data_IF_598501097170
#
_entry.id   IF_598501097170
#
_cell.length_a   1.000
_cell.length_b   1.000
_cell.length_c   1.000
_cell.angle_alpha   90.00
_cell.angle_beta   90.00
_cell.angle_gamma   90.00
#
_symmetry.space_group_name_H-M   'P 1'
#
loop_
_entity.id
_entity.type
_entity.pdbx_description
1 polymer ?
#
# COMPACT_ATOMS: atom_id res chain seq x y z
N UNK A 1 16.73 19.99 -19.11
CA UNK A 1 15.70 20.39 -18.78
C UNK A 1 15.34 19.22 -17.93
N UNK A 2 14.82 19.14 -16.74
CA UNK A 2 14.54 17.93 -15.77
C UNK A 2 13.29 17.70 -15.99
N UNK A 3 12.57 16.65 -15.88
CA UNK A 3 11.42 15.84 -16.53
C UNK A 3 11.04 15.12 -15.15
N UNK A 4 9.79 15.37 -14.76
CA UNK A 4 8.71 14.28 -13.47
C UNK A 4 8.37 13.23 -14.17
N UNK A 5 9.06 11.96 -14.11
CA UNK A 5 9.06 11.22 -14.01
C UNK A 5 8.14 10.29 -12.99
N UNK A 6 7.13 9.57 -13.09
CA UNK A 6 6.60 8.59 -12.39
C UNK A 6 7.05 6.90 -13.02
N UNK A 7 8.11 6.33 -12.21
CA UNK A 7 8.60 4.78 -12.35
C UNK A 7 7.37 4.30 -11.52
N UNK A 8 7.04 2.87 -11.96
CA UNK A 8 6.29 1.72 -11.17
C UNK A 8 6.69 0.74 -12.09
N UNK A 9 6.66 -0.12 -10.43
CA UNK A 9 7.24 -1.78 -10.68
C UNK A 9 5.55 -2.33 -10.12
N UNK A 10 4.61 -3.10 -10.48
CA UNK A 10 3.57 -3.29 -10.39
C UNK A 10 3.39 -5.24 -10.31
N UNK A 11 3.27 -5.93 -9.78
CA UNK A 11 3.56 -7.42 -9.70
C UNK A 11 1.88 -8.28 -10.56
N UNK A 12 2.01 -8.65 -11.14
CA UNK A 12 0.88 -9.34 -12.11
C UNK A 12 0.32 -10.32 -12.19
N UNK A 13 -0.73 -10.99 -12.21
CA UNK A 13 -1.05 -12.67 -12.72
C UNK A 13 -0.68 -12.83 -13.86
N UNK A 14 -0.68 -14.03 -13.94
CA UNK A 14 0.03 -14.58 -15.02
C UNK A 14 0.16 -14.31 -16.16
N UNK A 15 -1.80 -14.40 -16.20
CA UNK A 15 -2.76 -14.06 -17.67
C UNK A 15 -3.00 -12.99 -17.89
N UNK A 16 -1.86 -11.70 -16.97
CA UNK A 16 -2.48 -10.39 -17.31
C UNK A 16 -2.22 -9.90 -18.76
N UNK A 17 -1.49 -10.35 -19.56
CA UNK A 17 -1.49 -9.93 -21.11
C UNK A 17 -2.61 -10.33 -21.63
N UNK A 18 -3.46 -11.56 -21.60
CA UNK A 18 -4.22 -12.18 -22.35
C UNK A 18 -5.52 -11.87 -21.19
N UNK A 19 -5.99 -11.24 -20.36
CA UNK A 19 -6.73 -10.87 -19.52
C UNK A 19 -7.30 -9.47 -19.52
N UNK A 20 -9.13 -10.06 -20.08
CA UNK A 20 -10.01 -8.66 -20.83
C UNK A 20 -10.19 -7.14 -20.21
N UNK A 21 -9.63 -7.75 -18.88
CA UNK A 21 -8.61 -6.62 -17.38
C UNK A 21 -7.90 -5.39 -18.28
N UNK A 22 -7.11 -6.53 -18.55
CA UNK A 22 -5.56 -5.98 -19.10
C UNK A 22 -6.22 -4.65 -20.29
N UNK A 23 -7.53 -5.17 -21.35
CA UNK A 23 -7.52 -4.54 -22.49
C UNK A 23 -8.06 -3.17 -21.82
N UNK A 24 -9.44 -3.44 -21.28
CA UNK A 24 -9.73 -2.17 -20.61
C UNK A 24 -8.71 -1.22 -19.75
N UNK A 25 -7.89 -1.73 -19.12
CA UNK A 25 -6.77 -0.78 -18.47
C UNK A 25 -6.32 -0.29 -19.66
N UNK A 26 -5.81 -0.80 -20.45
CA UNK A 26 -5.23 0.27 -22.20
C UNK A 26 -5.97 1.06 -22.61
N UNK A 27 -7.27 0.93 -22.67
CA UNK A 27 -8.23 1.71 -23.28
C UNK A 27 -8.66 3.15 -22.39
N UNK A 28 -8.40 2.88 -21.08
CA UNK A 28 -8.47 3.84 -19.90
C UNK A 28 -7.29 4.59 -19.99
N UNK A 29 -6.50 3.65 -20.17
CA UNK A 29 -4.74 4.52 -19.81
C UNK A 29 -4.85 5.66 -21.19
N UNK A 30 -5.22 5.18 -22.27
CA UNK A 30 -5.09 6.11 -23.84
C UNK A 30 -6.11 7.89 -23.53
N UNK A 31 -7.00 7.08 -22.89
CA UNK A 31 -7.65 8.17 -22.61
C UNK A 31 -7.23 9.04 -21.47
N UNK A 32 -7.27 8.41 -20.53
CA UNK A 32 -5.88 9.40 -19.64
C UNK A 32 -4.52 10.34 -19.97
N UNK A 33 -3.85 9.72 -20.91
CA UNK A 33 -2.84 9.76 -21.78
C UNK A 33 -3.60 11.07 -22.86
N UNK A 34 -4.35 11.46 -23.29
CA UNK A 34 -5.13 12.54 -23.42
C UNK A 34 -4.97 13.86 -23.11
N UNK A 35 -4.47 13.87 -21.89
CA UNK A 35 -4.37 14.76 -21.24
C UNK A 35 -3.09 15.59 -21.74
N UNK A 36 -3.17 17.13 -22.13
CA UNK A 36 -1.61 17.75 -22.74
C UNK A 36 -0.71 17.76 -21.59
N UNK A 37 -0.77 17.21 -20.38
CA UNK A 37 0.06 17.45 -19.24
C UNK A 37 1.16 15.71 -19.04
N UNK A 38 0.62 14.76 -19.69
CA UNK A 38 1.45 13.93 -20.03
C UNK A 38 2.31 13.86 -21.49
N UNK A 39 3.35 13.64 -20.80
CA UNK A 39 4.77 14.49 -22.13
C UNK A 39 4.89 12.89 -22.81
N UNK A 40 4.95 11.59 -22.03
CA UNK A 40 5.49 10.46 -22.76
C UNK A 40 5.06 8.89 -21.82
N UNK A 41 5.32 8.13 -22.18
CA UNK A 41 5.02 6.80 -21.69
C UNK A 41 5.22 5.66 -22.18
N UNK A 42 6.00 4.77 -21.11
CA UNK A 42 6.07 3.93 -21.76
C UNK A 42 5.87 2.01 -20.93
N UNK A 43 4.99 1.21 -20.91
CA UNK A 43 5.14 -0.09 -20.49
C UNK A 43 5.79 -1.05 -20.47
N UNK A 44 6.25 -2.04 -19.64
CA UNK A 44 6.84 -2.95 -20.27
C UNK A 44 6.62 -4.48 -19.68
N UNK A 45 6.60 -5.48 -19.73
CA UNK A 45 5.69 -6.46 -19.12
C UNK A 45 7.22 -7.64 -18.94
N UNK A 46 7.24 -8.26 -17.67
CA UNK A 46 8.51 -9.06 -17.38
C UNK A 46 8.19 -10.22 -16.65
N UNK A 47 8.33 -11.30 -17.45
CA UNK A 47 8.20 -12.37 -17.08
C UNK A 47 8.81 -13.06 -15.74
N UNK A 48 8.65 -14.36 -14.99
CA UNK A 48 9.25 -14.70 -13.70
C UNK A 48 10.76 -15.14 -14.19
N UNK A 49 11.57 -14.65 -13.92
CA UNK A 49 12.83 -14.68 -13.60
C UNK A 49 13.61 -13.88 -14.73
N UNK A 50 13.03 -12.57 -14.77
CA UNK A 50 13.33 -12.05 -15.74
C UNK A 50 15.06 -11.44 -15.45
N UNK A 51 15.22 -10.13 -16.06
CA UNK A 51 16.04 -9.77 -15.61
C UNK A 51 16.60 -9.08 -14.15
N UNK A 52 15.75 -8.39 -13.79
CA UNK A 52 15.99 -8.40 -12.26
C UNK A 52 15.98 -10.01 -11.03
N UNK A 53 15.37 -11.06 -11.60
CA UNK A 53 15.42 -11.86 -11.17
C UNK A 53 14.18 -11.96 -10.32
N UNK A 54 13.20 -11.62 -10.00
CA UNK A 54 11.93 -11.40 -9.77
C UNK A 54 10.91 -13.00 -10.20
N UNK A 55 10.57 -13.37 -8.90
CA UNK A 55 10.08 -14.60 -9.02
C UNK A 55 8.34 -14.81 -9.66
N UNK A 56 8.12 -13.46 -9.17
CA UNK A 56 6.31 -12.89 -10.18
C UNK A 56 6.48 -12.39 -11.44
N UNK A 57 5.97 -12.33 -12.16
CA UNK A 57 5.27 -11.46 -13.55
C UNK A 57 5.10 -9.99 -12.77
N UNK A 58 5.71 -9.35 -13.86
CA UNK A 58 6.20 -7.94 -13.14
C UNK A 58 5.14 -6.43 -14.56
N UNK A 59 4.61 -6.10 -14.29
CA UNK A 59 4.62 -4.57 -15.50
C UNK A 59 5.46 -3.61 -14.44
N UNK A 60 6.13 -2.92 -15.89
CA UNK A 60 6.93 -2.04 -15.20
C UNK A 60 6.08 -0.34 -15.81
N UNK A 61 6.16 0.51 -15.25
CA UNK A 61 5.56 1.62 -15.91
C UNK A 61 6.86 2.66 -15.74
N UNK A 62 6.59 3.97 -16.69
CA UNK A 62 7.21 4.67 -16.55
C UNK A 62 6.11 6.01 -17.92
N UNK A 63 6.25 7.13 -16.48
CA UNK A 63 5.08 8.15 -17.24
C UNK A 63 5.98 9.49 -16.79
N UNK A 64 5.94 10.24 -17.71
CA UNK A 64 6.72 12.13 -18.03
C UNK A 64 5.62 12.62 -18.33
N UNK A 65 5.42 13.54 -17.16
CA UNK A 65 4.64 14.32 -16.34
C UNK A 65 5.17 15.74 -16.82
N UNK A 66 4.10 16.40 -16.90
CA UNK A 66 4.75 18.06 -16.97
C UNK A 66 4.73 18.68 -14.84
N UNK A 67 4.33 17.98 -14.50
CA UNK A 67 4.55 18.12 -12.73
C UNK A 67 3.96 17.00 -11.94
N UNK A 68 4.01 16.68 -10.78
CA UNK A 68 3.26 15.99 -9.89
C UNK A 68 2.17 16.62 -9.68
N UNK A 69 2.12 17.26 -9.24
CA UNK A 69 0.11 17.23 -9.46
C UNK A 69 -0.50 17.32 -10.63
N UNK A 70 0.00 17.34 -11.30
CA UNK A 70 -0.60 17.35 -12.85
C UNK A 70 -0.80 15.68 -12.93
N UNK A 71 0.44 14.55 -12.75
CA UNK A 71 -0.17 13.37 -12.53
C UNK A 71 -0.72 12.65 -11.57
N UNK A 72 -1.09 13.28 -10.12
CA UNK A 72 -1.72 13.20 -9.02
C UNK A 72 -3.63 13.60 -9.66
N UNK A 73 -3.51 14.82 -9.94
CA UNK A 73 -4.61 15.16 -10.41
C UNK A 73 -5.25 14.43 -12.01
N UNK A 74 -4.51 13.59 -12.42
CA UNK A 74 -5.03 12.18 -13.88
C UNK A 74 -5.38 11.19 -12.35
N UNK A 75 -4.56 10.40 -11.46
CA UNK A 75 -5.06 9.14 -11.15
C UNK A 75 -6.65 9.96 -10.36
N UNK A 76 -6.72 10.78 -9.70
CA UNK A 76 -8.00 11.18 -9.20
C UNK A 76 -9.41 11.37 -10.04
N UNK A 77 -8.73 11.86 -11.43
CA UNK A 77 -10.08 12.03 -12.55
C UNK A 77 -10.88 10.91 -12.39
N UNK A 78 -12.39 11.03 -12.83
CA UNK A 78 -12.84 9.58 -13.15
C UNK A 78 -12.25 8.36 -13.70
N UNK A 79 -11.48 8.59 -14.52
CA UNK A 79 -10.73 7.37 -15.61
C UNK A 79 -9.42 7.11 -14.36
N UNK A 80 -9.10 7.95 -14.26
CA UNK A 80 -7.86 7.38 -12.81
C UNK A 80 -8.50 6.26 -12.23
N UNK A 81 -9.47 6.94 -11.37
CA UNK A 81 -9.93 5.60 -10.27
C UNK A 81 -10.64 4.81 -10.84
N UNK A 82 -11.50 4.64 -12.00
CA UNK A 82 -11.22 3.43 -12.61
C UNK A 82 -10.59 2.73 -13.12
N UNK A 83 -9.23 3.15 -13.55
CA UNK A 83 -8.05 2.24 -13.91
C UNK A 83 -7.40 1.69 -12.79
N UNK A 84 -7.56 2.64 -11.57
CA UNK A 84 -7.14 1.84 -10.03
C UNK A 84 -7.67 0.56 -9.82
N UNK A 85 -9.64 0.70 -10.51
CA UNK A 85 -10.28 -0.95 -9.58
C UNK A 85 -9.68 -1.81 -10.40
N UNK A 86 -9.20 -1.39 -11.54
CA UNK A 86 -8.80 -2.41 -12.56
C UNK A 86 -7.65 -3.36 -12.43
N UNK A 87 -6.64 -2.08 -12.05
CA UNK A 87 -5.41 -2.56 -11.68
C UNK A 87 -5.66 -3.57 -10.48
N UNK A 88 -6.35 -3.56 -9.45
CA UNK A 88 -6.24 -4.08 -8.35
C UNK A 88 -6.62 -5.82 -8.83
N UNK A 89 -7.60 -6.01 -9.93
CA UNK A 89 -7.84 -6.98 -10.32
C UNK A 89 -6.95 -7.85 -10.98
N UNK A 90 -5.77 -7.21 -11.40
CA UNK A 90 -4.67 -7.63 -11.98
C UNK A 90 -3.80 -7.82 -11.18
N UNK A 91 -2.95 -7.26 -10.25
CA UNK A 91 -1.95 -7.67 -9.25
C UNK A 91 -2.06 -8.57 -8.58
N UNK A 92 -0.80 -9.17 -8.59
CA UNK A 92 -0.76 -10.68 -7.79
C UNK A 92 0.81 -10.14 -6.66
N UNK A 93 0.11 -10.17 -5.21
CA UNK A 93 0.76 -9.65 -4.72
C UNK A 93 1.46 -11.27 -3.70
N UNK A 94 1.03 -11.93 -3.93
CA UNK A 94 1.38 -13.80 -3.40
C UNK A 94 2.49 -14.23 -4.21
N UNK A 95 3.60 -14.13 -3.58
CA UNK A 95 5.07 -14.95 -4.27
C UNK A 95 5.27 -15.95 -3.23
N UNK A 96 6.15 -16.90 -3.54
CA UNK A 96 6.61 -17.99 -2.81
C UNK A 96 7.59 -17.65 -1.66
N UNK A 97 8.21 -16.47 -1.58
CA UNK A 97 9.01 -15.69 -0.87
C UNK A 97 8.30 -15.18 -0.10
N UNK A 98 7.15 -15.12 0.00
CA UNK A 98 6.33 -13.75 1.30
C UNK A 98 5.79 -12.74 0.36
N UNK A 99 5.31 -11.85 0.55
CA UNK A 99 4.03 -10.73 -0.07
C UNK A 99 4.90 -9.84 -1.03
N UNK A 100 4.67 -9.48 -2.17
CA UNK A 100 5.43 -8.93 -3.35
C UNK A 100 4.33 -7.51 -3.14
N UNK A 101 4.84 -6.45 -2.84
CA UNK A 101 4.11 -5.00 -2.64
C UNK A 101 4.10 -4.52 -4.28
N UNK A 102 3.60 -3.60 -4.96
CA UNK A 102 3.65 -2.93 -5.98
C UNK A 102 4.28 -1.53 -5.26
N UNK A 103 5.22 -0.76 -6.33
CA UNK A 103 5.77 0.59 -5.50
C UNK A 103 5.48 1.09 -7.14
N UNK A 104 5.27 2.99 -6.50
CA UNK A 104 5.43 3.46 -7.55
C UNK A 104 6.24 5.29 -6.77
N UNK A 105 7.55 5.67 -7.52
CA UNK A 105 7.58 6.70 -6.93
C UNK A 105 7.34 7.78 -8.27
N UNK A 106 7.60 8.92 -7.41
CA UNK A 106 7.94 10.55 -7.97
C UNK A 106 9.86 10.34 -8.54
N UNK A 107 10.38 10.87 -10.02
CA UNK A 107 11.67 10.71 -9.87
C UNK A 107 11.81 12.49 -10.83
N UNK A 108 12.71 13.42 -10.46
CA UNK A 108 13.27 14.09 -11.43
C UNK A 108 14.09 13.93 -12.20
N UNK A 109 13.96 13.38 -13.22
CA UNK A 109 15.26 12.95 -14.05
C UNK A 109 15.57 13.93 -15.04
N UNK A 110 17.17 14.17 -15.26
CA UNK A 110 18.05 14.97 -16.10
C UNK A 110 18.95 14.28 -16.52
N UNK A 111 19.85 14.83 -17.76
CA UNK A 111 20.90 14.36 -17.69
C UNK A 111 21.08 13.89 -19.17
N UNK A 112 20.20 13.95 -19.73
CA UNK A 112 19.99 12.87 -21.23
C UNK A 112 18.60 13.18 -22.11
N UNK A 113 18.67 12.22 -23.54
CA UNK A 113 17.36 12.54 -24.22
C UNK A 113 16.42 11.47 -23.87
N UNK A 114 15.40 11.63 -22.88
CA UNK A 114 14.29 10.99 -22.55
C UNK A 114 13.44 10.38 -23.50
N UNK A 115 13.45 11.33 -24.91
CA UNK A 115 12.16 11.04 -25.98
C UNK A 115 13.47 10.02 -26.53
N UNK A 116 14.44 9.27 -26.69
CA UNK A 116 14.70 8.82 -26.87
C UNK A 116 15.00 7.06 -26.70
N UNK A 117 14.93 6.89 -25.21
CA UNK A 117 14.79 6.31 -23.68
C UNK A 117 13.39 5.86 -24.16
N UNK A 118 12.58 6.13 -24.13
CA UNK A 118 11.00 5.77 -24.47
C UNK A 118 10.58 5.44 -26.10
N UNK A 119 11.38 5.97 -27.15
CA UNK A 119 11.53 4.92 -27.93
C UNK A 119 12.53 3.46 -28.21
N UNK A 120 13.27 3.20 -27.18
CA UNK A 120 14.14 2.15 -27.62
C UNK A 120 13.15 0.93 -27.33
N UNK A 121 13.88 -0.07 -27.75
CA UNK A 121 13.35 -1.40 -28.21
C UNK A 121 13.37 -2.37 -26.78
N UNK A 122 14.46 -1.86 -25.94
CA UNK A 122 14.69 -2.19 -24.63
C UNK A 122 14.52 -0.70 -23.67
N UNK A 123 13.83 -1.05 -22.68
CA UNK A 123 14.67 -0.02 -21.38
C UNK A 123 15.20 -0.47 -19.96
N UNK A 124 16.41 -0.20 -19.21
CA UNK A 124 16.87 -0.49 -18.01
C UNK A 124 16.71 0.42 -17.09
N UNK A 125 15.64 -0.01 -16.35
CA UNK A 125 15.60 1.26 -14.86
C UNK A 125 16.63 0.47 -13.95
N UNK A 126 17.68 1.25 -12.76
CA UNK A 126 18.71 0.74 -12.81
C UNK A 126 18.86 1.91 -11.52
N UNK A 127 18.25 1.26 -10.57
CA UNK A 127 18.43 2.10 -9.13
C UNK A 127 19.30 1.88 -7.68
N UNK A 128 19.51 3.01 -6.78
CA UNK A 128 20.28 2.87 -5.66
C UNK A 128 19.39 3.76 -4.62
N UNK A 129 19.24 2.90 -3.56
CA UNK A 129 18.46 3.40 -2.27
C UNK A 129 19.42 3.92 -1.16
N UNK A 130 19.08 5.01 -1.15
CA UNK A 130 20.21 5.56 0.39
C UNK A 130 19.56 6.38 1.82
N UNK A 131 20.52 6.41 2.29
CA UNK A 131 20.06 6.78 3.47
C UNK A 131 19.17 8.32 3.38
N UNK A 132 17.82 8.74 4.34
CA UNK A 132 17.95 10.26 3.70
C UNK A 132 18.37 11.31 4.25
N UNK A 133 19.57 10.91 4.93
CA UNK A 133 20.67 12.27 5.36
C UNK A 133 21.67 11.74 4.20
N UNK A 134 21.70 10.86 3.06
CA UNK A 134 22.28 11.31 2.34
C UNK A 134 23.08 12.11 1.42
N UNK A 135 24.17 12.57 1.46
CA UNK A 135 24.65 13.53 0.20
C UNK A 135 24.51 13.58 -1.28
N UNK A 136 23.38 13.45 -1.44
CA UNK A 136 22.88 13.85 -2.80
C UNK A 136 24.04 14.15 -3.91
N UNK A 137 24.62 15.32 -3.78
CA UNK A 137 25.31 16.40 -4.76
C UNK A 137 26.48 15.26 -4.84
N UNK A 138 27.66 15.08 -3.09
CA UNK A 138 28.85 14.04 -3.47
C UNK A 138 28.64 12.61 -4.22
N UNK A 139 27.44 12.48 -4.03
CA UNK A 139 27.09 11.09 -4.80
C UNK A 139 27.05 11.15 -6.47
N UNK A 140 25.86 12.45 -6.42
CA UNK A 140 26.19 12.58 -8.16
C UNK A 140 27.17 12.77 -8.83
N UNK A 141 28.13 13.73 -7.89
CA UNK A 141 29.62 13.70 -8.65
C UNK A 141 30.02 12.91 -8.90
N UNK A 142 30.01 11.47 -8.10
CA UNK A 142 31.12 10.41 -7.44
C UNK A 142 30.68 9.67 -9.00
N UNK A 143 29.16 9.64 -9.02
CA UNK A 143 28.61 8.96 -10.22
C UNK A 143 28.63 9.03 -11.48
N UNK A 144 28.64 10.96 -12.28
CA UNK A 144 29.36 11.32 -12.77
C UNK A 144 30.23 10.96 -13.67
N UNK A 145 31.05 11.42 -11.84
CA UNK A 145 33.08 10.62 -12.77
C UNK A 145 33.23 9.39 -12.81
N UNK A 146 32.60 8.67 -12.38
CA UNK A 146 32.56 7.07 -12.92
C UNK A 146 32.08 6.45 -14.06
N UNK A 147 31.02 7.29 -14.67
CA UNK A 147 30.23 7.52 -15.92
C UNK A 147 31.00 8.31 -16.51
N UNK A 148 31.97 9.14 -16.86
CA UNK A 148 32.73 9.90 -17.61
C UNK A 148 34.15 8.92 -17.40
N UNK A 149 34.67 8.19 -16.35
CA UNK A 149 35.66 7.23 -16.84
C UNK A 149 35.18 6.35 -17.71
N UNK A 150 33.90 5.42 -17.27
CA UNK A 150 33.93 4.63 -18.55
C UNK A 150 33.99 4.64 -19.87
N UNK A 151 32.76 5.95 -20.07
CA UNK A 151 33.12 6.83 -21.66
C UNK A 151 34.53 7.18 -22.09
N UNK A 152 35.75 7.34 -21.24
CA UNK A 152 36.32 7.57 -21.53
C UNK A 152 37.59 6.28 -21.95
N UNK A 153 36.93 5.19 -21.37
CA UNK A 153 38.14 3.44 -21.58
C UNK A 153 37.22 3.40 -23.11
N UNK A 154 37.03 3.97 -23.50
CA UNK A 154 35.63 2.98 -24.97
C UNK A 154 34.39 2.35 -24.57
N UNK A 155 34.22 2.01 -23.22
CA UNK A 155 32.77 1.38 -22.55
C UNK A 155 31.90 2.16 -23.28
N UNK A 156 31.68 2.45 -24.10
CA UNK A 156 30.37 2.16 -25.03
C UNK A 156 29.46 1.28 -25.24
N UNK A 157 29.19 0.71 -24.41
CA UNK A 157 28.35 -0.41 -24.04
C UNK A 157 27.63 -0.53 -25.64
N UNK A 158 28.26 -1.46 -26.19
CA UNK A 158 27.76 -1.53 -28.22
C UNK A 158 25.80 -1.90 -27.79
N UNK A 159 25.27 -0.82 -28.48
CA UNK A 159 23.55 -0.90 -28.55
C UNK A 159 22.84 -0.18 -27.37
N UNK A 160 23.69 0.47 -26.18
CA UNK A 160 23.18 1.79 -25.48
C UNK A 160 23.14 2.72 -26.52
N UNK A 161 21.58 3.16 -26.14
CA UNK A 161 21.13 4.57 -27.11
C UNK A 161 20.63 6.11 -26.22
N UNK A 162 20.29 5.75 -24.96
CA UNK A 162 20.35 6.90 -24.10
C UNK A 162 20.11 6.46 -22.85
N UNK A 163 20.69 7.71 -22.27
CA UNK A 163 20.06 7.39 -20.91
C UNK A 163 19.89 8.58 -19.94
N UNK A 164 18.94 8.86 -19.05
CA UNK A 164 18.86 9.76 -18.22
C UNK A 164 18.87 9.69 -16.56
N UNK A 165 19.27 9.96 -15.23
CA UNK A 165 19.10 9.98 -14.15
C UNK A 165 18.29 10.89 -13.41
N UNK A 166 18.54 10.63 -12.11
CA UNK A 166 17.86 11.51 -11.19
C UNK A 166 17.56 11.05 -9.82
N UNK A 167 16.65 11.70 -9.52
CA UNK A 167 16.61 11.59 -7.53
C UNK A 167 14.77 11.48 -7.39
N UNK A 168 14.47 10.56 -6.73
CA UNK A 168 13.04 10.51 -6.07
C UNK A 168 12.61 11.98 -5.58
N UNK A 169 11.15 12.50 -6.19
CA UNK A 169 10.96 13.41 -5.64
C UNK A 169 10.20 13.32 -4.14
N UNK A 170 11.36 13.83 -3.13
CA UNK A 170 10.96 13.32 -1.71
C UNK A 170 11.64 11.67 -1.36
N UNK A 171 11.06 11.63 -0.32
CA UNK A 171 11.60 10.25 0.51
C UNK A 171 10.89 9.25 -0.33
N UNK A 172 11.16 7.94 -0.75
CA UNK A 172 10.41 7.00 -0.85
C UNK A 172 10.65 5.89 0.40
N UNK A 173 9.20 4.88 0.44
CA UNK A 173 9.40 4.06 1.00
C UNK A 173 10.16 2.60 0.89
N UNK A 174 11.26 2.50 1.10
CA UNK A 174 11.93 0.90 0.56
C UNK A 174 11.65 0.12 1.94
N UNK A 175 11.37 -0.79 1.93
CA UNK A 175 11.44 -2.09 3.04
C UNK A 175 11.40 -1.40 4.66
N UNK A 176 10.39 -0.74 4.57
CA UNK A 176 9.96 -0.18 5.72
C UNK A 176 10.41 1.16 6.21
N UNK A 177 11.50 1.53 5.38
CA UNK A 177 12.42 2.39 5.72
C UNK A 177 12.20 3.78 4.58
N UNK A 178 12.02 5.01 5.26
CA UNK A 178 12.04 6.51 4.49
C UNK A 178 13.86 6.24 3.78
N UNK A 179 13.66 6.54 2.19
CA UNK A 179 15.23 6.11 1.61
C UNK A 179 14.48 7.05 0.56
N UNK A 180 15.96 8.28 0.04
CA UNK A 180 16.15 8.82 -1.32
C UNK A 180 16.19 7.89 -1.77
N UNK A 181 15.96 7.73 -3.30
CA UNK A 181 16.06 6.66 -4.44
C UNK A 181 16.74 7.52 -5.44
N UNK A 182 18.22 7.09 -6.04
CA UNK A 182 18.66 7.54 -6.94
C UNK A 182 18.48 6.70 -8.27
N UNK A 183 17.87 6.75 -9.44
CA UNK A 183 17.30 6.12 -10.42
C UNK A 183 18.10 6.57 -11.77
N UNK A 184 18.70 5.61 -12.35
CA UNK A 184 18.91 5.79 -14.06
C UNK A 184 18.53 4.91 -14.70
N UNK A 185 17.61 5.24 -16.01
CA UNK A 185 16.76 4.93 -16.85
C UNK A 185 17.68 4.77 -18.30
N UNK A 186 18.02 3.32 -19.01
CA UNK A 186 18.56 3.85 -19.51
C UNK A 186 18.06 2.91 -20.84
N UNK A 187 18.18 3.30 -22.50
CA UNK A 187 17.26 2.89 -23.82
C UNK A 187 18.22 2.09 -23.99
N UNK A 188 18.14 0.81 -25.27
CA UNK A 188 19.09 -0.21 -25.64
C UNK A 188 18.62 -0.50 -27.26
N UNK A 189 19.51 -0.58 -28.07
CA UNK A 189 18.30 -1.69 -29.00
C UNK A 189 17.92 -3.13 -28.71
N UNK A 190 18.52 -3.58 -28.00
CA UNK A 190 18.79 -5.51 -27.44
C UNK A 190 18.82 -5.77 -26.37
N UNK A 191 17.99 -6.98 -26.17
CA UNK A 191 18.32 -7.61 -24.75
C UNK A 191 20.28 -7.88 -24.40
N UNK A 192 20.60 -8.48 -25.73
CA UNK A 192 21.83 -8.95 -25.63
C UNK A 192 22.75 -8.05 -25.51
N UNK A 193 22.79 -6.70 -25.97
CA UNK A 193 23.08 -5.20 -25.36
C UNK A 193 23.37 -4.77 -23.91
N UNK A 194 22.22 -5.12 -23.62
CA UNK A 194 22.17 -4.79 -21.75
C UNK A 194 22.38 -5.65 -21.29
N UNK A 195 22.45 -7.18 -21.54
CA UNK A 195 23.14 -8.02 -20.74
C UNK A 195 24.64 -7.97 -21.04
N UNK A 196 25.43 -7.91 -22.03
CA UNK A 196 26.80 -7.56 -21.94
C UNK A 196 27.12 -6.51 -20.97
N UNK A 197 26.37 -5.68 -21.23
CA UNK A 197 26.79 -4.48 -20.56
C UNK A 197 26.69 -4.87 -18.86
N UNK A 198 25.78 -5.62 -18.58
CA UNK A 198 25.16 -5.62 -16.68
C UNK A 198 26.52 -6.56 -16.81
N UNK A 199 27.09 -7.53 -17.33
CA UNK A 199 28.11 -8.81 -17.19
C UNK A 199 29.33 -7.92 -17.07
N UNK A 200 29.60 -6.79 -17.75
CA UNK A 200 31.03 -5.95 -18.04
C UNK A 200 30.77 -5.22 -16.61
N UNK A 201 29.88 -4.99 -15.60
CA UNK A 201 29.84 -4.12 -14.59
C UNK A 201 29.90 -5.22 -13.51
N UNK A 202 29.75 -6.11 -13.41
CA UNK A 202 29.77 -7.21 -12.77
C UNK A 202 31.39 -8.09 -12.70
N UNK A 203 31.79 -7.97 -14.05
CA UNK A 203 33.30 -8.62 -13.54
C UNK A 203 34.53 -7.25 -13.35
N UNK A 204 33.84 -6.21 -13.04
CA UNK A 204 34.76 -5.05 -12.02
C UNK A 204 34.29 -4.78 -10.76
N UNK A 205 33.57 -5.66 -9.83
CA UNK A 205 33.50 -5.32 -8.75
C UNK A 205 32.31 -4.75 -8.17
N UNK A 206 31.53 -4.23 -9.28
CA UNK A 206 30.67 -3.25 -8.89
C UNK A 206 29.10 -3.99 -8.71
N UNK A 207 29.01 -3.82 -7.54
CA UNK A 207 27.53 -4.33 -7.17
C UNK A 207 26.21 -3.18 -7.36
N UNK A 208 25.64 -2.73 -8.77
CA UNK A 208 24.52 -2.19 -9.06
C UNK A 208 23.37 -3.34 -9.17
N UNK A 209 22.38 -3.42 -8.52
CA UNK A 209 21.30 -4.42 -8.78
C UNK A 209 20.54 -3.95 -10.09
N UNK A 210 20.41 -4.96 -11.09
CA UNK A 210 20.23 -4.28 -12.18
C UNK A 210 18.88 -5.05 -12.09
N UNK A 211 17.82 -4.53 -12.81
CA UNK A 211 16.86 -4.43 -13.26
C UNK A 211 16.77 -4.23 -15.00
N UNK A 212 16.48 -5.10 -15.63
CA UNK A 212 16.07 -4.83 -17.07
C UNK A 212 14.99 -5.13 -17.69
N UNK A 213 14.62 -5.00 -18.97
CA UNK A 213 13.40 -4.66 -18.92
C UNK A 213 13.06 -5.72 -20.63
N UNK A 214 11.92 -6.11 -21.15
CA UNK A 214 11.53 -6.23 -22.82
C UNK A 214 10.08 -5.15 -22.98
N UNK A 215 10.45 -5.28 -24.51
CA UNK A 215 8.95 -4.52 -24.46
C UNK A 215 9.19 -4.76 -26.48
N UNK A 216 7.69 -5.58 -26.21
CA UNK A 216 7.48 -5.92 -28.07
C UNK A 216 5.95 -5.99 -28.15
N UNK A 217 6.28 -4.32 -29.47
CA UNK A 217 5.42 -3.67 -29.45
C UNK A 217 4.75 -4.70 -30.89
N UNK A 218 3.72 -5.08 -30.19
CA UNK A 218 2.04 -5.94 -31.48
C UNK A 218 0.95 -4.82 -31.36
N UNK A 219 1.11 -3.94 -32.41
CA UNK A 219 0.05 -3.13 -32.57
C UNK A 219 -1.20 -3.81 -33.34
N UNK A 220 -2.22 -4.45 -32.94
CA UNK A 220 -3.54 -4.87 -33.51
C UNK A 220 -5.19 -4.30 -33.16
N UNK A 221 -5.43 -3.76 -34.16
CA UNK A 221 -7.27 -3.28 -34.16
C UNK A 221 -8.12 -3.90 -33.63
N UNK A 222 -9.56 -3.14 -33.33
CA UNK A 222 -10.51 -3.67 -32.90
C UNK A 222 -11.40 -4.44 -33.91
N UNK A 223 -12.18 -5.23 -33.60
CA UNK A 223 -13.49 -5.51 -34.10
C UNK A 223 -14.06 -7.21 -33.44
N UNK A 224 -15.24 -7.17 -33.31
CA UNK A 224 -16.60 -6.87 -32.75
C UNK A 224 -17.38 -7.45 -32.33
N UNK A 225 -18.83 -7.56 -31.96
CA UNK A 225 -19.77 -8.01 -31.69
C UNK A 225 -20.66 -8.99 -30.66
N UNK A 226 -20.82 -8.98 -29.64
CA UNK A 226 -22.61 -8.91 -29.37
C UNK A 226 -23.06 -10.29 -29.60
N UNK A 227 -24.05 -10.40 -28.29
CA UNK A 227 -25.48 -10.63 -28.42
C UNK A 227 -26.13 -12.09 -26.61
N UNK A 228 -26.74 -10.55 -25.99
CA UNK A 228 -28.11 -11.57 -25.11
C UNK A 228 -28.45 -12.80 -24.96
N UNK A 229 -29.19 -13.37 -24.03
CA UNK A 229 -29.92 -12.80 -23.16
C UNK A 229 -30.58 -13.94 -22.29
N UNK A 230 -31.64 -12.90 -21.44
CA UNK A 230 -32.79 -13.89 -20.33
C UNK A 230 -32.37 -14.89 -19.38
N UNK A 231 -33.17 -14.16 -18.55
CA UNK A 231 -33.76 -14.22 -17.26
C UNK A 231 -34.55 -15.58 -17.24
N UNK A 232 -34.90 -15.84 -15.72
CA UNK A 232 -36.16 -16.33 -15.22
C UNK A 232 -36.12 -16.78 -13.82
N UNK A 233 -37.14 -16.25 -12.87
CA UNK A 233 -37.57 -16.19 -11.40
C UNK A 233 -38.18 -17.39 -11.02
N UNK A 234 -38.09 -17.56 -9.64
CA UNK A 234 -38.79 -17.75 -9.15
C UNK A 234 -38.85 -18.29 -7.59
N UNK A 235 -39.59 -17.50 -6.49
CA UNK A 235 -40.38 -18.18 -5.40
C UNK A 235 -40.08 -18.46 -3.95
N UNK A 236 -40.19 -17.79 -3.13
CA UNK A 236 -40.41 -17.94 -1.74
C UNK A 236 -41.46 -18.70 -1.11
N UNK A 237 -41.53 -19.34 0.05
CA UNK A 237 -42.19 -18.73 1.08
C UNK A 237 -41.64 -18.63 2.95
N UNK A 238 -42.26 -18.07 3.42
CA UNK A 238 -42.00 -17.86 5.13
C UNK A 238 -42.46 -18.66 5.73
N UNK A 239 -42.11 -18.99 7.07
CA UNK A 239 -42.08 -18.68 8.08
C UNK A 239 -41.73 -18.43 9.61
N UNK A 240 -42.10 -17.71 10.59
CA UNK A 240 -41.39 -17.74 11.85
C UNK A 240 -42.24 -17.86 12.88
N UNK A 241 -42.19 -17.20 14.66
CA UNK A 241 -41.24 -16.88 15.42
C UNK A 241 -41.29 -17.38 16.59
N UNK A 242 -40.63 -16.57 17.60
CA UNK A 242 -40.83 -16.61 19.18
C UNK A 242 -39.14 -17.37 19.49
N UNK A 243 -38.84 -17.13 21.08
CA UNK A 243 -38.69 -15.97 21.57
C UNK A 243 -38.31 -16.49 23.26
N UNK A 244 -36.96 -15.91 23.50
CA UNK A 244 -37.28 -16.06 25.26
C UNK A 244 -35.69 -15.19 25.82
N UNK A 245 -36.15 -13.66 25.77
CA UNK A 245 -34.70 -13.16 26.21
C UNK A 245 -35.02 -12.34 27.73
N UNK A 246 -34.85 -12.86 28.88
CA UNK A 246 -34.89 -12.30 30.41
C UNK A 246 -33.65 -13.00 30.68
N UNK A 247 -32.47 -12.87 30.81
CA UNK A 247 -31.40 -12.47 32.20
C UNK A 247 -30.09 -11.88 31.74
N UNK A 248 -29.61 -10.94 30.66
CA UNK A 248 -28.72 -10.41 30.31
C UNK A 248 -28.12 -9.22 30.73
N UNK A 249 -28.71 -8.80 31.90
CA UNK A 249 -29.00 -7.46 32.17
C UNK A 249 -27.48 -6.63 32.61
N UNK A 250 -26.93 -7.03 33.36
CA UNK A 250 -25.44 -7.19 34.02
C UNK A 250 -23.93 -6.84 33.69
N UNK A 251 -24.21 -8.12 32.51
CA UNK A 251 -22.81 -8.42 32.50
C UNK A 251 -21.91 -7.73 30.70
N UNK A 252 -23.57 -7.20 30.06
CA UNK A 252 -23.32 -6.02 28.69
C UNK A 252 -23.47 -4.67 29.06
N UNK A 253 -23.51 -4.35 30.31
CA UNK A 253 -23.46 -2.56 30.68
C UNK A 253 -22.14 -1.97 29.96
N UNK A 254 -22.04 -1.09 29.33
CA UNK A 254 -21.09 -0.74 28.54
C UNK A 254 -20.33 -1.18 27.35
N UNK A 255 -20.77 -2.24 26.92
CA UNK A 255 -20.52 -3.23 25.74
C UNK A 255 -20.92 -2.74 24.70
N UNK A 256 -20.35 -2.09 23.55
CA UNK A 256 -20.98 -2.20 22.47
C UNK A 256 -20.02 -3.19 21.24
N UNK A 257 -20.37 -3.54 20.13
CA UNK A 257 -20.00 -3.94 18.76
C UNK A 257 -19.55 -3.12 17.93
N UNK A 258 -18.34 -3.31 17.65
CA UNK A 258 -17.03 -2.56 16.53
C UNK A 258 -17.28 -3.44 14.93
N UNK A 259 -18.34 -4.56 15.01
CA UNK A 259 -18.69 -4.93 13.74
C UNK A 259 -17.50 -6.36 14.08
N UNK A 260 -18.16 -7.31 13.14
CA UNK A 260 -17.04 -9.12 12.81
C UNK A 260 -15.51 -8.67 13.09
N UNK A 261 -15.22 -9.87 13.34
CA UNK A 261 -13.58 -9.87 13.65
C UNK A 261 -12.77 -9.92 12.06
N UNK A 262 -13.67 -10.82 11.09
CA UNK A 262 -13.16 -10.70 9.90
C UNK A 262 -13.42 -9.36 9.34
N UNK A 263 -13.72 -8.36 9.66
CA UNK A 263 -14.00 -6.54 9.09
C UNK A 263 -12.27 -6.20 9.78
N UNK A 264 -11.51 -6.70 10.47
CA UNK A 264 -10.47 -5.84 10.45
C UNK A 264 -9.44 -6.84 10.12
N UNK A 265 -8.50 -6.05 9.23
CA UNK A 265 -6.80 -6.36 9.01
C UNK A 265 -6.48 -6.70 9.65
N UNK A 266 -5.39 -8.08 9.82
CA UNK A 266 -4.24 -8.18 10.77
C UNK A 266 -3.45 -7.57 10.41
N UNK A 267 -2.49 -6.39 11.34
CA UNK A 267 -1.71 -5.60 11.03
C UNK A 267 -0.27 -5.81 10.90
N UNK A 268 -0.06 -7.48 11.24
CA UNK A 268 1.09 -8.28 11.45
C UNK A 268 2.19 -7.56 11.75
N UNK A 269 3.29 -7.68 10.94
CA UNK A 269 4.91 -7.10 11.45
C UNK A 269 4.74 -5.65 10.46
N UNK A 270 3.62 -5.47 9.99
CA UNK A 270 3.76 -4.53 9.04
C UNK A 270 4.27 -2.90 10.08
N UNK A 271 5.05 -2.31 9.49
CA UNK A 271 5.65 -0.65 10.29
C UNK A 271 4.66 0.31 9.73
N UNK A 272 3.25 -0.43 8.88
CA UNK A 272 3.00 0.85 8.30
C UNK A 272 1.99 1.82 9.63
N UNK A 273 1.53 2.93 9.29
CA UNK A 273 0.52 3.36 10.31
C UNK A 273 -0.78 2.63 10.75
N UNK A 274 -1.84 3.33 11.72
CA UNK A 274 -2.98 2.18 11.86
C UNK A 274 -3.80 2.91 11.08
N UNK A 275 -4.11 4.18 10.47
CA UNK A 275 -5.06 4.19 9.18
C UNK A 275 -4.79 3.75 7.48
N UNK A 276 -3.30 3.19 7.72
CA UNK A 276 -2.74 2.67 5.99
C UNK A 276 -3.79 1.48 5.77
N UNK A 277 -3.97 1.53 4.58
CA UNK A 277 -4.61 1.07 3.31
C UNK A 277 -4.07 -0.97 3.48
N UNK A 278 -5.11 -1.73 4.55
CA UNK A 278 -4.44 -2.85 4.12
C UNK A 278 -6.30 -3.72 3.80
N UNK A 279 -5.16 -5.19 2.90
CA UNK A 279 -6.25 -5.75 2.44
C UNK A 279 -7.22 -6.19 3.63
N UNK A 280 -8.39 -6.63 3.10
CA UNK A 280 -9.32 -7.30 4.68
C UNK A 280 -10.13 -8.17 3.77
N UNK A 281 -9.89 -9.25 3.44
CA UNK A 281 -10.64 -10.38 2.55
C UNK A 281 -10.32 -9.48 0.82
N UNK A 282 -11.19 -9.49 0.34
CA UNK A 282 -11.37 -8.75 -1.22
C UNK A 282 -11.03 -7.19 -1.04
N UNK A 283 -11.75 -6.70 0.18
CA UNK A 283 -11.44 -4.72 0.37
C UNK A 283 -10.42 -4.46 1.14
N UNK A 284 -10.45 -2.99 0.28
CA UNK A 284 -9.01 -2.05 1.45
C UNK A 284 -9.97 -1.33 2.19
N UNK A 285 -9.28 -1.84 3.01
CA UNK A 285 -9.83 -1.27 4.57
C UNK A 285 -9.02 -0.40 5.40
N UNK A 286 -8.54 0.62 6.29
CA UNK A 286 -7.63 0.74 7.04
C UNK A 286 -7.62 0.26 8.34
N UNK A 287 -6.38 -0.21 8.38
CA UNK A 287 -5.41 -1.03 9.65
C UNK A 287 -6.71 -0.73 10.85
N UNK A 288 -7.08 0.62 10.78
CA UNK A 288 -7.75 0.22 12.05
C UNK A 288 -9.24 1.05 11.90
N UNK A 289 -10.51 1.11 12.78
CA UNK A 289 -11.48 1.74 13.12
C UNK A 289 -11.74 2.50 13.97
N UNK A 290 -12.31 3.73 13.63
CA UNK A 290 -12.59 5.05 15.18
C UNK A 290 -14.23 4.79 14.98
N UNK A 291 -14.25 5.01 16.31
CA UNK A 291 -16.02 5.07 16.52
C UNK A 291 -16.44 6.40 18.05
N UNK A 292 -17.15 6.74 17.55
CA UNK A 292 -17.71 7.82 18.64
C UNK A 292 -18.06 7.18 19.96
N UNK A 293 -18.08 6.81 21.31
CA UNK A 293 -17.72 6.33 22.02
C UNK A 293 -18.14 7.48 23.56
N UNK A 294 -19.50 8.32 23.42
CA UNK A 294 -19.82 8.92 24.39
C UNK A 294 -19.90 8.86 25.88
N UNK A 295 -19.70 9.42 26.56
CA UNK A 295 -19.75 9.28 28.19
C UNK A 295 -21.12 9.21 28.81
N UNK A 296 -21.79 8.05 28.26
CA UNK A 296 -23.23 8.33 28.68
C UNK A 296 -23.90 6.87 29.16
N UNK A 297 -24.10 7.38 30.33
CA UNK A 297 -24.19 6.37 31.48
C UNK A 297 -25.98 6.02 30.86
N UNK A 298 -26.35 4.89 30.65
CA UNK A 298 -27.48 4.26 30.66
C UNK A 298 -28.70 3.59 29.35
N UNK A 299 -27.74 3.82 28.34
CA UNK A 299 -28.50 3.03 27.18
C UNK A 299 -27.31 2.58 26.30
N UNK A 300 -27.98 0.98 25.75
CA UNK A 300 -26.74 0.83 24.89
C UNK A 300 -26.71 1.31 23.75
N UNK A 301 -25.45 1.50 23.80
CA UNK A 301 -24.30 2.96 23.16
C UNK A 301 -24.35 2.43 21.49
N UNK A 302 -25.08 2.90 20.74
CA UNK A 302 -24.68 2.28 19.29
C UNK A 302 -23.45 3.46 18.88
N UNK A 303 -22.40 3.00 18.63
CA UNK A 303 -21.19 3.37 18.60
C UNK A 303 -21.40 3.96 16.88
N UNK A 304 -21.18 5.07 16.50
CA UNK A 304 -21.03 5.27 14.80
C UNK A 304 -19.27 5.35 14.69
N UNK A 305 -19.25 4.64 13.27
CA UNK A 305 -17.74 4.77 13.21
C UNK A 305 -17.58 6.05 12.17
N UNK A 306 -16.36 6.35 12.26
CA UNK A 306 -16.13 7.77 11.87
C UNK A 306 -15.26 7.18 10.87
N UNK A 307 -15.39 7.75 9.87
CA UNK A 307 -14.83 7.70 8.39
C UNK A 307 -13.03 8.55 8.28
N UNK A 308 -11.86 7.80 8.76
CA UNK A 308 -10.64 7.70 8.30
C UNK A 308 -9.78 7.89 7.12
N UNK A 309 -11.04 8.02 6.41
CA UNK A 309 -10.49 8.17 4.99
C UNK A 309 -9.34 9.47 4.70
N UNK A 310 -8.40 9.33 4.04
CA UNK A 310 -7.40 10.66 4.16
C UNK A 310 -8.30 11.68 3.58
N UNK A 311 -9.14 11.47 2.93
CA UNK A 311 -10.13 12.76 2.05
C UNK A 311 -10.76 13.32 3.22
N UNK A 312 -11.07 12.49 3.98
CA UNK A 312 -11.83 12.84 5.68
C UNK A 312 -11.03 13.69 6.59
N UNK A 313 -9.73 13.46 6.25
CA UNK A 313 -8.70 13.64 7.49
C UNK A 313 -8.35 15.05 7.55
N UNK A 314 -8.08 15.35 6.20
CA UNK A 314 -8.08 17.09 6.17
C UNK A 314 -9.28 17.91 6.99
N UNK A 315 -10.16 17.75 6.36
CA UNK A 315 -11.50 18.21 7.58
C UNK A 315 -11.73 18.49 8.94
N UNK A 316 -11.07 17.29 9.17
CA UNK A 316 -11.10 16.75 10.85
C UNK A 316 -10.30 17.38 11.64
N UNK A 317 -8.95 17.71 11.04
CA UNK A 317 -7.99 18.91 11.43
C UNK A 317 -8.43 20.47 11.79
N UNK A 318 -9.57 20.96 11.24
CA UNK A 318 -9.98 21.82 11.72
C UNK A 318 -11.41 22.31 12.41
N UNK A 319 -12.16 20.77 12.87
CA UNK A 319 -12.87 20.63 14.11
C UNK A 319 -12.58 19.76 15.24
N UNK A 320 -12.04 20.34 16.34
CA UNK A 320 -12.35 20.21 17.58
C UNK A 320 -12.78 18.50 18.16
N UNK A 321 -13.10 17.55 17.57
CA UNK A 321 -13.87 16.82 17.94
C UNK A 321 -13.41 15.34 18.02
N UNK A 322 -11.68 15.40 18.18
CA UNK A 322 -11.34 13.50 18.23
C UNK A 322 -11.59 13.60 19.86
N UNK A 323 -12.71 14.10 20.71
CA UNK A 323 -13.03 13.92 21.50
C UNK A 323 -13.70 12.66 22.01
N UNK A 324 -13.75 11.76 22.94
CA UNK A 324 -14.71 10.69 23.12
C UNK A 324 -14.76 9.64 21.62
N UNK A 325 -13.77 9.08 21.24
CA UNK A 325 -13.57 8.15 20.13
C UNK A 325 -12.92 7.37 20.67
N UNK A 326 -12.90 6.20 20.21
CA UNK A 326 -12.54 4.65 21.00
C UNK A 326 -11.65 4.26 19.12
N UNK A 327 -10.40 4.19 19.25
CA UNK A 327 -9.91 3.57 18.08
C UNK A 327 -9.55 1.81 18.31
N UNK A 328 -9.71 0.79 17.43
CA UNK A 328 -9.94 -0.54 17.38
C UNK A 328 -8.98 -0.53 16.14
N UNK A 329 -8.15 -1.58 16.59
CA UNK A 329 -7.14 -2.60 15.33
C UNK A 329 -6.78 -3.66 16.23
N UNK A 330 -6.29 -4.52 14.94
CA UNK A 330 -5.96 -6.07 15.20
C UNK A 330 -4.73 -5.94 14.73
N UNK A 331 -3.64 -6.98 16.17
CA UNK A 331 -1.84 -6.03 15.61
C UNK A 331 -1.67 -7.70 15.80
N UNK A 332 -1.07 -8.34 15.08
CA UNK A 332 -0.49 -9.95 15.08
C UNK A 332 -1.69 -10.53 15.94
N UNK A 333 -2.45 -10.87 15.65
CA UNK A 333 -3.75 -11.67 15.70
C UNK A 333 -4.43 -11.05 16.99
N UNK A 334 -4.13 -10.10 17.52
CA UNK A 334 -4.71 -9.93 19.11
C UNK A 334 -5.20 -8.37 18.57
N UNK A 335 -6.94 -8.14 19.46
CA UNK A 335 -7.32 -6.84 19.25
C UNK A 335 -6.78 -5.94 20.38
N UNK A 336 -6.89 -4.60 19.82
CA UNK A 336 -6.90 -3.20 20.69
C UNK A 336 -7.26 -2.39 20.50
N UNK A 337 -8.14 -2.12 21.97
CA UNK A 337 -8.78 -0.21 21.64
C UNK A 337 -8.02 0.12 22.98
N UNK A 338 -8.24 1.62 22.42
CA UNK A 338 -7.48 2.85 23.00
C UNK A 338 -8.16 4.03 22.43
N UNK A 339 -8.19 4.97 23.30
CA UNK A 339 -8.55 6.18 23.00
C UNK A 339 -7.92 6.80 21.38
N UNK A 340 -8.79 7.36 20.80
CA UNK A 340 -8.05 7.73 19.49
C UNK A 340 -7.19 8.98 18.91
N UNK A 341 -7.36 9.86 20.73
CA UNK A 341 -6.53 11.29 20.52
C UNK A 341 -5.55 10.74 21.86
N UNK A 342 -3.90 11.41 20.83
CA UNK A 342 -3.16 11.15 22.44
C UNK A 342 -3.06 12.36 23.56
N UNK A 343 -2.88 12.01 24.13
CA UNK A 343 -2.70 12.34 25.42
C UNK A 343 -1.88 13.41 25.88
N UNK A 344 -0.83 13.69 24.87
CA UNK A 344 0.15 15.24 24.53
C UNK A 344 -0.83 16.26 24.46
N UNK A 345 -0.79 16.02 22.99
CA UNK A 345 -2.14 17.28 22.05
C UNK A 345 -2.67 16.83 21.14
N UNK A 346 -3.81 15.79 21.62
CA UNK A 346 -4.54 15.42 21.18
C UNK A 346 -4.61 15.37 19.62
N UNK A 347 -2.76 14.51 19.08
CA UNK A 347 -2.73 13.95 17.59
C UNK A 347 -3.94 12.61 17.29
N UNK A 348 -4.47 12.08 16.45
CA UNK A 348 -5.12 10.90 16.11
C UNK A 348 -3.75 9.91 15.96
N UNK A 349 -4.36 9.59 16.86
CA UNK A 349 -3.46 7.86 17.26
C UNK A 349 -3.42 6.55 15.85
N UNK A 350 -4.73 7.20 14.49
CA UNK A 350 -4.79 6.41 13.99
C UNK A 350 -3.92 6.40 12.68
N UNK A 351 -3.00 8.09 12.93
CA UNK A 351 -1.75 7.84 12.44
C UNK A 351 -0.51 7.37 13.13
N UNK A 352 -0.77 6.79 14.01
CA UNK A 352 0.54 6.14 14.36
C UNK A 352 0.80 4.82 14.17
N UNK A 353 1.97 4.28 14.84
CA UNK A 353 2.76 3.03 13.88
C UNK A 353 2.40 2.08 15.33
N UNK A 354 2.34 0.71 15.35
CA UNK A 354 2.44 -0.18 16.31
C UNK A 354 3.67 -0.87 16.45
N UNK A 355 4.17 -1.35 17.52
CA UNK A 355 5.06 -2.03 17.81
C UNK A 355 5.09 -2.66 18.74
N UNK A 356 6.46 -4.00 18.80
CA UNK A 356 6.61 -4.88 20.46
C UNK A 356 7.26 -4.33 21.30
N UNK A 357 6.95 -4.39 22.16
CA UNK A 357 7.59 -4.10 23.54
C UNK A 357 8.59 -4.78 23.78
N UNK A 358 9.72 -5.02 23.71
CA UNK A 358 10.69 -6.26 23.83
C UNK A 358 11.93 -6.02 24.59
N UNK A 359 12.37 -6.72 25.31
CA UNK A 359 13.55 -6.74 25.70
C UNK A 359 14.25 -8.37 25.83
N UNK A 360 15.66 -7.98 25.30
CA UNK A 360 16.46 -8.92 24.73
C UNK A 360 15.59 -10.36 24.03
N UNK A 361 14.57 -9.90 23.17
CA UNK A 361 14.33 -10.56 22.17
C UNK A 361 12.87 -11.26 22.57
N UNK A 362 12.56 -11.12 23.23
CA UNK A 362 11.27 -11.17 24.33
C UNK A 362 10.34 -10.23 24.49
N UNK A 363 9.33 -10.49 23.65
CA UNK A 363 7.58 -9.57 23.31
C UNK A 363 7.20 -9.42 24.73
N UNK A 364 7.70 -8.22 25.44
CA UNK A 364 6.73 -8.20 26.82
C UNK A 364 5.29 -7.58 26.61
N UNK A 365 5.14 -6.39 25.42
CA UNK A 365 3.61 -6.22 25.19
C UNK A 365 4.15 -5.33 24.05
N UNK A 366 2.65 -4.81 23.83
CA UNK A 366 3.11 -4.13 22.59
C UNK A 366 2.65 -2.56 22.72
N UNK A 367 3.11 -1.75 21.99
CA UNK A 367 2.89 -0.25 21.75
C UNK A 367 2.62 0.60 20.99
N UNK A 368 2.07 1.30 20.73
CA UNK A 368 1.67 2.65 19.80
C UNK A 368 2.75 3.46 19.94
N UNK A 369 3.55 3.89 19.08
CA UNK A 369 4.37 5.26 18.64
C UNK A 369 3.46 6.50 17.99
N UNK A 370 3.03 7.66 18.88
CA UNK A 370 2.31 8.86 18.34
C UNK A 370 3.03 9.89 17.22
N UNK A 371 3.01 10.12 15.85
CA UNK A 371 3.96 10.14 14.88
C UNK A 371 4.80 11.84 15.06
N UNK A 372 3.94 11.97 15.72
CA UNK A 372 3.77 14.06 15.78
C UNK A 372 4.94 14.37 16.86
N UNK A 373 5.11 13.47 17.96
CA UNK A 373 6.44 13.66 18.89
C UNK A 373 7.00 12.47 19.28
N UNK A 374 7.07 11.26 19.03
CA UNK A 374 7.53 10.11 18.98
C UNK A 374 7.38 9.36 20.03
N UNK A 375 6.53 9.68 21.03
CA UNK A 375 6.16 8.97 22.43
C UNK A 375 5.48 7.38 22.02
N UNK A 376 5.72 6.70 22.76
CA UNK A 376 5.07 5.63 22.50
C UNK A 376 4.33 5.44 23.74
N UNK A 377 3.25 4.52 24.00
CA UNK A 377 2.10 4.31 24.54
C UNK A 377 1.91 2.19 24.60
N UNK A 378 2.14 1.90 25.95
CA UNK A 378 1.94 0.32 26.30
C UNK A 378 0.49 0.12 25.71
N UNK A 379 0.13 -0.71 25.10
CA UNK A 379 -1.29 -0.91 24.75
C UNK A 379 -2.36 -1.75 25.70
N UNK A 380 -1.79 -2.08 26.62
CA UNK A 380 -2.34 -3.26 27.64
C UNK A 380 -2.61 -2.44 29.15
N UNK A 381 -1.63 -1.13 29.25
CA UNK A 381 -1.36 -0.48 30.48
C UNK A 381 -1.55 1.01 30.18
N UNK A 382 -1.22 1.45 29.15
CA UNK A 382 -1.75 3.03 28.63
C UNK A 382 -0.73 3.76 28.96
N UNK A 383 0.69 3.28 29.67
CA UNK A 383 1.82 3.84 29.99
C UNK A 383 2.37 4.70 28.62
N UNK A 384 2.63 5.46 29.35
CA UNK A 384 4.15 6.32 28.28
C UNK A 384 6.16 6.15 28.78
N UNK A 385 6.15 6.35 27.87
CA UNK A 385 7.40 5.94 27.83
C UNK A 385 7.85 7.34 28.73
N UNK A 386 6.86 8.65 28.63
CA UNK A 386 7.01 9.80 29.12
C UNK A 386 6.12 9.61 30.42
N UNK A 387 6.50 9.83 31.46
CA UNK A 387 5.97 9.25 33.24
C UNK A 387 4.54 10.20 33.21
N UNK A 388 4.65 11.05 32.46
CA UNK A 388 3.03 12.30 32.67
C UNK A 388 1.93 11.99 32.25
N UNK A 389 1.87 11.01 31.26
CA UNK A 389 0.71 10.83 30.35
C UNK A 389 0.73 9.42 29.99
N UNK A 390 -1.07 8.98 30.31
CA UNK A 390 -1.39 7.96 29.93
C UNK A 390 -1.82 7.98 29.27
N UNK A 391 -2.05 7.03 28.12
CA UNK A 391 -3.28 6.73 27.40
C UNK A 391 -4.69 5.91 27.62
N UNK A 392 -5.44 6.32 27.07
CA UNK A 392 -7.09 5.78 27.61
C UNK A 392 -7.01 4.03 26.93
N UNK A 393 -7.04 3.03 27.90
CA UNK A 393 -7.13 1.66 27.04
C UNK A 393 -8.31 1.20 27.70
N UNK A 394 -8.68 0.48 26.70
CA UNK A 394 -10.03 0.12 26.51
C UNK A 394 -9.98 -1.58 26.76
N UNK A 395 -11.25 -2.50 27.38
CA UNK A 395 -11.35 -3.61 27.19
C UNK A 395 -11.88 -4.29 25.80
N UNK A 396 -11.80 -4.98 25.15
CA UNK A 396 -11.79 -6.05 24.32
C UNK A 396 -12.44 -7.50 24.47
N UNK A 397 -13.61 -7.77 23.57
CA UNK A 397 -13.91 -9.11 24.24
C UNK A 397 -14.72 -9.92 23.00
N UNK A 398 -13.82 -11.19 22.28
CA UNK A 398 -14.40 -11.46 21.37
C UNK A 398 -15.67 -12.28 21.63
N UNK A 399 -16.85 -12.02 20.79
CA UNK A 399 -18.60 -13.06 21.46
C UNK A 399 -18.62 -13.79 20.24
N UNK A 400 -19.09 -14.80 19.94
CA UNK A 400 -19.99 -15.08 19.03
C UNK A 400 -20.83 -14.44 18.29
N UNK A 401 -20.86 -14.33 16.66
CA UNK A 401 -22.19 -13.66 16.24
C UNK A 401 -23.50 -14.20 16.48
N UNK A 402 -24.05 -13.56 16.74
CA UNK A 402 -25.60 -14.42 17.05
C UNK A 402 -26.39 -14.08 15.63
N UNK A 403 -26.55 -15.45 15.03
CA UNK A 403 -27.31 -15.94 14.16
C UNK A 403 -26.89 -15.93 12.47
N UNK A 404 -25.47 -16.06 12.48
CA UNK A 404 -24.75 -16.37 11.03
C UNK A 404 -24.12 -18.28 11.33
N UNK A 405 -24.74 -18.70 10.47
CA UNK A 405 -24.04 -20.39 10.33
C UNK A 405 -23.01 -19.65 9.18
N UNK A 406 -22.11 -18.80 9.42
CA UNK A 406 -21.19 -18.03 8.36
C UNK A 406 -19.77 -18.55 8.52
N UNK A 407 -19.68 -19.55 7.38
CA UNK A 407 -18.71 -20.33 7.91
C UNK A 407 -17.27 -19.24 7.06
N UNK A 408 -15.89 -19.15 7.98
CA UNK A 408 -14.85 -18.36 7.68
C UNK A 408 -14.22 -19.50 6.42
N UNK A 409 -14.29 -19.89 5.44
CA UNK A 409 -13.76 -20.38 4.44
C UNK A 409 -12.13 -20.20 4.84
N UNK A 410 -11.34 -20.65 5.58
CA UNK A 410 -9.87 -20.57 5.07
C UNK A 410 -8.92 -21.21 4.21
N UNK A 411 -8.84 -20.61 3.74
CA UNK A 411 -8.26 -21.83 2.08
C UNK A 411 -6.92 -22.81 2.28
N UNK A 412 -6.69 -23.12 3.74
CA UNK A 412 -5.27 -24.21 3.93
C UNK A 412 -6.63 -25.64 4.93
N UNK A 413 -7.10 -26.13 4.76
CA UNK A 413 -7.09 -27.63 4.95
C UNK A 413 -7.53 -27.52 6.55
N UNK A 414 -8.38 -26.66 7.27
CA UNK A 414 -8.32 -26.05 8.55
C UNK A 414 -9.71 -25.82 9.05
N UNK A 415 -10.17 -26.66 10.44
CA UNK A 415 -11.53 -26.72 10.77
C UNK A 415 -12.19 -25.05 10.91
N UNK A 416 -13.41 -25.39 10.43
CA UNK A 416 -14.42 -24.14 10.38
C UNK A 416 -14.20 -23.60 12.04
N UNK A 417 -13.99 -22.30 12.01
CA UNK A 417 -14.43 -21.86 13.41
C UNK A 417 -15.45 -20.70 12.49
N UNK A 418 -16.27 -20.67 14.25
CA UNK A 418 -17.65 -19.10 13.74
C UNK A 418 -17.23 -18.15 13.95
N UNK A 419 -17.69 -17.49 13.12
CA UNK A 419 -17.46 -15.82 12.91
C UNK A 419 -17.64 -15.14 13.97
N UNK A 420 -16.75 -14.14 14.69
CA UNK A 420 -16.52 -13.85 15.75
C UNK A 420 -16.90 -12.24 15.72
N UNK A 421 -17.47 -11.44 16.69
CA UNK A 421 -18.14 -10.19 16.67
C UNK A 421 -16.83 -9.52 17.63
N UNK A 422 -16.90 -8.29 17.40
CA UNK A 422 -15.63 -7.54 18.40
C UNK A 422 -16.51 -6.72 19.40
N UNK A 423 -16.14 -6.55 20.04
CA UNK A 423 -17.11 -5.91 21.47
C UNK A 423 -15.91 -4.64 22.51
N UNK A 424 -15.76 -3.76 22.67
CA UNK A 424 -15.14 -2.78 23.63
C UNK A 424 -16.00 -2.30 23.88
N UNK A 425 -15.35 -1.89 25.54
CA UNK A 425 -16.26 -1.25 26.49
C UNK A 425 -14.68 -0.56 27.34
N UNK A 426 -15.04 0.65 27.69
CA UNK A 426 -13.83 1.63 28.75
C UNK A 426 -14.00 0.74 30.14
N UNK A 427 -12.80 0.78 30.56
CA UNK A 427 -11.83 -0.14 31.50
C UNK A 427 -12.53 0.65 32.73
N UNK A 428 -13.54 -0.14 33.37
CA UNK A 428 -13.70 0.80 34.75
C UNK A 428 -13.19 1.17 35.75
N UNK A 429 -12.86 2.09 36.45
CA UNK A 429 -11.75 2.30 37.70
C UNK A 429 -12.32 1.08 38.52
N UNK A 430 -11.72 0.31 38.68
CA UNK A 430 -11.65 -0.20 40.05
C UNK A 430 -11.18 0.59 41.26
N UNK A 431 -12.06 1.33 41.74
CA UNK A 431 -12.36 1.83 42.91
C UNK A 431 -11.16 1.32 44.14
#
# INVERSE_FOLDING_TARGET
MTQIVELGWIPVKQDYEDSPVTKSIKELHSKVIGSSDLVGQWEGVQGPGGLDGSPVKSVHLAAVWTSVEAADAAKQSPDGLEMRKLWGQVIEMSSPSGPVLPWTGYFNLGGGDFAKVAVSNVVLLTGSYLPVDADTAAFEEKWQSMMRAQASSGGVTAGFLAGVHGWSVGDVVYKGEKKKAFMVVTGWDSEESVKAAIASFRDRNFTLNPAAFRSSQRSTYLSGTRSTNETRQDHTPQRAPEMNNFRRSRADAGWFSVGLASSFPDLGSDDGNLSDLRFCNTDLKPGCKVFHAPKATGSVQQSTEVDISPDAFESAEMEGDLKDQVMVFRFKGKFHAIDHKCPHSSYPLSQGVPFDIEDFGIVLSTGVTCPKHSWSFDLTTGMSDRARYKLGVWEVQLRDAAGSGAIVKVDDGSQETPEKEVWVRRKQRIG
#
